data_IF_665359250794
#
_entry.id   IF_665359250794
#
_cell.length_a   1.000
_cell.length_b   1.000
_cell.length_c   1.000
_cell.angle_alpha   90.00
_cell.angle_beta   90.00
_cell.angle_gamma   90.00
#
_symmetry.space_group_name_H-M   'P 1'
#
loop_
_entity.id
_entity.type
_entity.pdbx_description
1 polymer ?
#
# COMPACT_ATOMS: atom_id res chain seq x y z
N UNK A 1 -12.31 0.16 5.56
CA UNK A 1 -12.23 -1.33 5.13
C UNK A 1 -10.65 -0.36 4.23
N UNK A 2 -9.49 -1.32 4.70
CA UNK A 2 -7.95 -1.13 4.17
C UNK A 2 -7.79 -1.89 2.78
N UNK A 3 -7.37 -1.05 1.95
CA UNK A 3 -6.83 -1.94 0.66
C UNK A 3 -5.20 -1.87 0.46
N UNK A 4 -4.21 -2.58 1.09
CA UNK A 4 -3.35 -2.63 0.53
C UNK A 4 -2.60 -3.17 -0.97
N UNK A 5 -1.81 -2.45 -1.48
CA UNK A 5 -1.40 -3.13 -2.83
C UNK A 5 -0.22 -2.58 -3.33
N UNK A 6 0.59 -3.81 -4.39
CA UNK A 6 1.78 -3.81 -4.70
C UNK A 6 1.73 -4.36 -6.58
N UNK A 7 2.73 -3.68 -7.14
CA UNK A 7 3.30 -4.18 -8.25
C UNK A 7 4.10 -4.93 -8.21
N UNK A 8 4.36 -6.06 -8.60
CA UNK A 8 6.12 -6.86 -8.64
C UNK A 8 5.84 -7.44 -9.42
N UNK A 9 7.59 -7.96 -9.91
CA UNK A 9 7.83 -9.07 -10.75
C UNK A 9 7.42 -10.36 -10.87
N UNK A 10 7.50 -11.25 -11.66
CA UNK A 10 7.20 -12.72 -11.46
C UNK A 10 8.09 -13.74 -10.56
N UNK A 11 9.33 -12.89 -9.99
CA UNK A 11 10.14 -13.60 -8.79
C UNK A 11 9.70 -12.44 -7.70
N UNK A 12 8.81 -11.90 -7.52
CA UNK A 12 8.63 -10.88 -6.19
C UNK A 12 9.15 -9.71 -6.07
N UNK A 13 9.96 -9.18 -6.84
CA UNK A 13 10.28 -7.78 -6.63
C UNK A 13 9.75 -6.93 -6.88
N UNK A 14 9.50 -4.91 -6.59
CA UNK A 14 9.02 -4.21 -6.41
C UNK A 14 10.31 -3.45 -7.13
N UNK A 15 11.24 -3.49 -7.31
CA UNK A 15 12.31 -2.40 -7.96
C UNK A 15 13.22 -2.83 -7.82
N UNK A 16 14.57 -2.88 -9.04
CA UNK A 16 15.94 -3.31 -8.88
C UNK A 16 16.64 -3.08 -7.34
N UNK A 17 17.52 -3.20 -7.13
CA UNK A 17 18.65 -2.79 -6.16
C UNK A 17 18.67 -1.44 -6.35
N UNK A 18 19.06 -0.97 -7.11
CA UNK A 18 19.25 0.74 -7.71
C UNK A 18 17.97 1.59 -7.06
N UNK A 19 16.77 0.68 -7.40
CA UNK A 19 15.33 1.84 -6.86
C UNK A 19 14.76 1.68 -8.03
N UNK A 20 15.43 1.34 -9.96
CA UNK A 20 14.85 1.36 -10.78
C UNK A 20 13.20 0.53 -10.78
N UNK A 21 11.97 1.42 -10.54
CA UNK A 21 10.37 0.75 -10.34
C UNK A 21 9.56 0.91 -11.69
N UNK A 22 10.49 1.69 -12.32
CA UNK A 22 9.37 2.17 -13.58
C UNK A 22 9.16 1.31 -14.76
N UNK A 23 7.80 1.18 -14.73
CA UNK A 23 7.27 -0.01 -15.64
C UNK A 23 7.88 -1.59 -15.32
N UNK A 24 7.79 -1.87 -13.50
CA UNK A 24 7.32 -3.03 -13.48
C UNK A 24 6.02 -3.82 -13.97
N UNK A 25 4.79 -2.75 -13.57
CA UNK A 25 3.81 -3.19 -14.26
C UNK A 25 2.99 -2.40 -15.45
N UNK A 26 1.86 -2.72 -16.08
CA UNK A 26 1.87 -1.99 -16.82
C UNK A 26 1.00 -0.88 -16.98
N UNK A 27 0.01 -0.23 -17.78
CA UNK A 27 -0.67 1.07 -17.73
C UNK A 27 -1.42 0.87 -17.17
N UNK A 28 -2.03 -0.42 -17.33
CA UNK A 28 -3.79 -1.28 -16.98
C UNK A 28 -3.63 -1.37 -15.02
N UNK A 29 -2.60 -1.10 -14.79
CA UNK A 29 -2.24 -1.32 -13.11
C UNK A 29 -2.26 0.28 -12.76
N UNK A 30 -1.66 0.96 -13.77
CA UNK A 30 -1.62 2.11 -13.51
C UNK A 30 -3.18 2.99 -13.15
N UNK A 31 -3.86 2.93 -14.11
CA UNK A 31 -5.42 2.68 -14.52
C UNK A 31 -5.92 2.86 -12.90
N UNK A 32 -5.81 1.16 -13.03
CA UNK A 32 -6.16 0.43 -11.49
C UNK A 32 -5.73 1.58 -10.14
N UNK A 33 -4.72 1.91 -9.93
CA UNK A 33 -4.14 2.41 -8.83
C UNK A 33 -4.94 3.76 -8.94
N UNK A 34 -5.07 4.41 -10.28
CA UNK A 34 -5.84 5.91 -9.73
C UNK A 34 -7.60 5.51 -9.88
N UNK A 35 -7.94 4.10 -9.82
CA UNK A 35 -9.66 4.23 -9.74
C UNK A 35 -9.79 3.80 -8.04
N UNK A 36 -8.24 2.91 -7.75
CA UNK A 36 -8.39 2.77 -6.31
C UNK A 36 -8.00 4.34 -5.23
N UNK A 37 -7.57 5.15 -5.98
CA UNK A 37 -7.46 6.41 -5.66
C UNK A 37 -8.71 6.85 -5.60
N UNK A 38 -9.52 7.34 -6.27
CA UNK A 38 -10.69 7.94 -6.40
C UNK A 38 -11.98 7.20 -5.89
N UNK A 39 -11.60 5.70 -5.51
CA UNK A 39 -12.83 5.41 -4.47
C UNK A 39 -12.43 5.46 -3.06
N UNK A 40 -11.15 5.62 -2.54
CA UNK A 40 -10.79 6.16 -1.36
C UNK A 40 -10.90 7.40 -0.57
N UNK A 41 -10.93 7.15 0.76
CA UNK A 41 -11.11 8.61 1.55
C UNK A 41 -9.64 8.93 1.99
N UNK A 42 -9.00 8.05 1.91
CA UNK A 42 -7.14 8.36 2.05
C UNK A 42 -6.82 7.18 1.30
N UNK A 43 -5.50 7.97 0.75
CA UNK A 43 -4.23 7.16 0.31
C UNK A 43 -2.98 7.64 1.39
N UNK A 44 -2.61 6.13 1.69
CA UNK A 44 -1.37 6.27 2.20
C UNK A 44 0.04 5.80 1.40
N UNK A 45 0.97 6.31 1.86
CA UNK A 45 2.51 5.77 1.50
C UNK A 45 3.45 6.17 2.28
N UNK A 46 4.29 5.34 2.33
CA UNK A 46 5.47 5.20 3.30
C UNK A 46 6.68 6.22 2.61
N UNK A 47 7.27 6.47 3.90
CA UNK A 47 8.58 7.44 3.63
C UNK A 47 9.35 7.30 2.37
N UNK A 48 9.79 6.29 1.99
CA UNK A 48 10.60 5.59 0.98
C UNK A 48 10.16 5.11 -0.52
N UNK A 49 8.89 5.34 -0.02
CA UNK A 49 8.48 5.60 -1.42
C UNK A 49 8.38 7.31 -2.17
N UNK A 50 7.60 8.08 -0.57
CA UNK A 50 8.12 9.45 -1.22
C UNK A 50 9.30 9.94 -2.06
N UNK A 51 10.08 9.23 -0.75
CA UNK A 51 11.94 9.70 -1.15
C UNK A 51 13.09 9.33 -2.61
N UNK A 52 11.83 7.92 -2.78
CA UNK A 52 12.42 7.58 -4.33
C UNK A 52 11.55 7.87 -5.51
N UNK A 53 10.56 7.88 -5.52
CA UNK A 53 9.22 8.02 -6.75
C UNK A 53 8.56 9.63 -6.78
N UNK A 54 9.02 10.88 -5.86
CA UNK A 54 8.14 12.04 -5.35
C UNK A 54 6.90 12.01 -6.10
N UNK A 55 5.94 10.75 -5.43
CA UNK A 55 4.52 11.05 -6.31
C UNK A 55 3.30 12.05 -5.30
N UNK A 56 2.74 12.34 -6.75
CA UNK A 56 1.48 13.33 -6.49
C UNK A 56 0.56 12.76 -5.79
N UNK A 57 0.40 11.15 -5.59
CA UNK A 57 -0.64 10.58 -4.87
C UNK A 57 -2.53 11.20 -5.39
N UNK A 58 -2.45 11.65 -6.41
CA UNK A 58 -3.46 12.53 -7.14
C UNK A 58 -4.39 11.37 -8.14
N UNK A 59 -5.68 11.53 -8.48
CA UNK A 59 -6.25 11.03 -9.70
C UNK A 59 -6.61 11.99 -10.79
N UNK A 60 -5.79 11.04 -11.74
CA UNK A 60 -5.32 12.10 -13.30
C UNK A 60 -5.97 10.83 -14.21
N UNK A 61 -6.26 9.51 -14.13
CA UNK A 61 -6.05 8.51 -15.28
C UNK A 61 -7.75 8.50 -15.40
N UNK A 62 -8.37 8.60 -14.57
CA UNK A 62 -10.13 8.53 -14.03
C UNK A 62 -10.74 9.38 -13.58
N UNK A 63 -11.68 9.60 -13.80
CA UNK A 63 -12.70 10.14 -13.32
C UNK A 63 -12.72 10.06 -12.07
N UNK A 64 -13.23 10.86 -11.07
CA UNK A 64 -13.16 10.82 -9.33
C UNK A 64 -12.54 11.71 -8.49
N UNK A 65 -12.59 11.84 -7.23
CA UNK A 65 -12.16 13.17 -6.08
C UNK A 65 -10.79 12.60 -5.99
N UNK A 66 -9.35 13.55 -5.90
CA UNK A 66 -8.89 12.84 -4.92
C UNK A 66 -8.68 12.93 -3.10
N UNK A 67 -7.88 11.58 -3.47
CA UNK A 67 -8.38 11.31 -1.37
C UNK A 67 -7.74 12.10 -0.41
N UNK A 68 -7.35 12.14 0.83
CA UNK A 68 -6.81 12.83 1.55
C UNK A 68 -5.54 12.05 1.45
N UNK A 69 -4.45 12.87 1.06
CA UNK A 69 -2.68 12.16 1.52
C UNK A 69 -2.31 12.01 2.27
N UNK A 70 -1.61 10.90 2.89
CA UNK A 70 -1.03 10.37 4.24
C UNK A 70 0.26 9.85 3.77
N UNK A 71 1.24 10.59 4.29
CA UNK A 71 2.73 10.11 4.17
C UNK A 71 3.30 9.88 5.68
N UNK A 72 3.48 7.97 5.64
CA UNK A 72 3.61 7.69 7.18
C UNK A 72 5.74 7.42 7.34
N UNK A 73 6.08 8.43 7.78
CA UNK A 73 6.96 8.85 7.88
C UNK A 73 7.87 8.47 9.84
N UNK A 74 7.86 7.70 10.58
CA UNK A 74 7.98 7.44 11.70
C UNK A 74 9.65 8.13 12.53
N UNK A 75 10.11 8.09 11.19
CA UNK A 75 11.43 8.71 11.64
C UNK A 75 11.71 10.21 11.13
N UNK A 76 11.07 10.75 10.66
CA UNK A 76 10.51 11.86 10.02
C UNK A 76 11.85 13.09 9.38
N UNK A 77 12.53 11.65 8.35
CA UNK A 77 13.57 12.12 7.55
C UNK A 77 13.18 12.87 6.19
N UNK A 78 12.19 13.13 5.95
CA UNK A 78 11.31 13.77 4.51
C UNK A 78 12.05 15.38 5.03
N UNK A 79 12.45 15.75 3.93
CA UNK A 79 12.62 17.48 3.40
C UNK A 79 11.09 18.14 3.00
N UNK A 80 11.06 18.92 3.12
CA UNK A 80 9.73 19.35 2.73
C UNK A 80 9.43 20.22 1.54
N UNK A 81 10.69 19.60 0.50
CA UNK A 81 10.48 19.91 -0.93
C UNK A 81 9.74 18.83 -1.66
N UNK A 82 9.54 17.68 -1.20
CA UNK A 82 8.55 16.73 -2.30
C UNK A 82 7.34 17.31 -2.41
N UNK A 83 6.21 16.78 -3.67
CA UNK A 83 5.99 17.09 -4.39
C UNK A 83 4.25 17.60 -3.28
N UNK A 84 4.49 15.82 -2.10
CA UNK A 84 3.35 16.15 -1.50
C UNK A 84 3.36 16.86 -0.23
N UNK A 85 4.43 17.80 -0.27
CA UNK A 85 4.37 18.78 0.96
C UNK A 85 4.55 20.07 0.05
N UNK A 86 4.58 20.28 -1.24
CA UNK A 86 4.48 22.10 -1.87
C UNK A 86 3.34 22.00 -2.92
N UNK A 87 3.22 21.12 -3.10
CA UNK A 87 1.93 21.32 -4.00
C UNK A 87 0.37 21.26 -3.36
N UNK A 88 -0.19 22.17 -4.43
CA UNK A 88 -1.57 22.59 -3.34
C UNK A 88 -2.75 21.30 -4.00
N UNK A 89 -2.70 20.03 -4.72
CA UNK A 89 -3.43 19.71 -5.66
C UNK A 89 -4.51 18.44 -4.38
N UNK A 90 -3.92 18.70 -3.11
CA UNK A 90 -4.73 18.08 -2.23
C UNK A 90 -4.58 17.93 -1.04
N UNK A 91 -5.60 18.03 0.33
CA UNK A 91 -4.56 17.64 1.18
C UNK A 91 -3.98 16.54 1.73
N UNK A 92 -3.06 17.24 2.78
CA UNK A 92 -2.27 16.12 3.04
C UNK A 92 -1.45 16.04 4.84
N UNK A 93 -1.71 14.82 5.41
CA UNK A 93 -1.20 14.68 6.47
C UNK A 93 0.14 14.07 6.43
N UNK A 94 1.16 14.72 7.67
CA UNK A 94 1.91 14.02 7.81
C UNK A 94 2.45 13.16 8.95
N UNK A 95 1.90 12.32 8.91
CA UNK A 95 1.98 11.16 10.25
C UNK A 95 3.80 10.78 10.83
N UNK A 96 4.15 11.33 12.03
CA UNK A 96 5.56 10.84 12.26
C UNK A 96 5.10 10.88 13.74
N UNK A 97 6.91 10.12 14.74
CA UNK A 97 6.61 9.83 15.91
C UNK A 97 6.36 11.13 16.49
N UNK A 98 5.53 11.34 17.30
CA UNK A 98 5.02 12.88 18.45
C UNK A 98 6.33 13.00 19.09
N UNK A 99 7.37 12.29 19.52
CA UNK A 99 8.81 12.75 20.11
C UNK A 99 9.34 13.30 19.40
N UNK A 100 9.03 13.43 17.93
CA UNK A 100 9.82 14.13 16.69
C UNK A 100 9.14 15.72 16.21
N UNK A 101 8.25 16.11 16.87
CA UNK A 101 7.22 17.11 17.00
C UNK A 101 7.54 17.86 17.67
N UNK A 102 8.41 19.35 16.76
CA UNK A 102 8.85 20.33 17.73
C UNK A 102 7.65 20.96 18.66
N UNK A 103 7.65 21.85 19.54
CA UNK A 103 6.70 22.47 20.26
C UNK A 103 6.00 23.60 19.55
N UNK A 104 4.43 23.42 19.27
CA UNK A 104 4.21 24.87 18.35
C UNK A 104 4.00 24.20 16.20
N UNK A 105 4.91 23.21 16.64
CA UNK A 105 5.14 22.51 15.03
C UNK A 105 3.33 22.00 14.31
N UNK A 106 3.10 22.72 13.80
CA UNK A 106 2.14 22.32 13.05
C UNK A 106 1.96 21.90 11.57
N UNK A 107 3.03 22.36 10.86
CA UNK A 107 3.39 22.27 9.82
C UNK A 107 4.50 21.46 8.90
N UNK A 108 4.74 21.00 7.60
CA UNK A 108 5.51 20.79 6.81
C UNK A 108 5.54 20.89 5.80
N UNK A 109 6.11 21.78 5.38
CA UNK A 109 5.01 22.80 3.66
C UNK A 109 3.37 23.08 3.95
N UNK A 110 2.77 22.36 2.83
CA UNK A 110 1.47 22.30 2.86
C UNK A 110 0.96 21.35 3.41
N UNK A 111 1.61 20.45 3.98
CA UNK A 111 0.85 18.88 4.85
C UNK A 111 0.75 19.56 6.47
N UNK A 112 -0.15 19.14 7.20
CA UNK A 112 -0.41 19.21 8.58
C UNK A 112 0.10 17.53 9.08
N UNK A 113 1.17 18.39 9.84
CA UNK A 113 1.83 17.19 10.91
C UNK A 113 1.22 16.49 11.89
N UNK A 114 1.04 15.21 12.16
CA UNK A 114 0.35 14.88 13.17
C UNK A 114 1.50 14.09 13.79
N UNK A 115 1.40 14.05 15.29
CA UNK A 115 2.56 13.14 15.87
C UNK A 115 1.35 12.09 16.30
N UNK A 116 2.01 10.61 16.08
CA UNK A 116 1.46 9.82 16.65
C UNK A 116 2.72 8.87 17.30
N UNK A 117 2.34 7.84 18.54
CA UNK A 117 2.84 7.37 19.31
C UNK A 117 3.52 6.21 18.51
N UNK A 118 5.03 5.82 18.00
CA UNK A 118 5.65 5.03 17.05
C UNK A 118 7.15 4.11 18.05
N UNK A 119 6.91 4.03 19.26
CA UNK A 119 7.75 3.52 20.53
C UNK A 119 7.33 1.80 20.01
N UNK A 120 6.36 1.05 19.08
CA UNK A 120 5.98 -0.24 18.64
C UNK A 120 5.36 0.44 17.55
N UNK A 121 6.58 -0.37 16.41
CA UNK A 121 5.86 -0.04 14.29
C UNK A 121 4.33 -0.15 14.60
N UNK A 122 3.70 -1.35 15.06
CA UNK A 122 2.16 -2.12 15.07
C UNK A 122 1.45 -0.59 15.33
N UNK A 123 1.48 -0.37 16.80
CA UNK A 123 1.19 0.52 17.42
C UNK A 123 1.11 2.34 16.91
N UNK A 124 2.07 2.42 15.64
CA UNK A 124 1.93 3.59 14.77
C UNK A 124 1.09 3.63 13.81
N UNK A 125 1.33 2.78 13.22
CA UNK A 125 0.21 2.55 12.47
C UNK A 125 -1.23 2.28 12.75
N UNK A 126 -1.30 1.59 13.58
CA UNK A 126 -2.45 1.42 14.22
C UNK A 126 -3.27 2.88 14.95
N UNK A 127 -2.40 3.83 15.27
CA UNK A 127 -3.02 4.88 15.50
C UNK A 127 -3.23 5.89 14.74
N UNK A 128 -2.56 5.74 13.42
CA UNK A 128 -2.68 6.47 12.23
C UNK A 128 -4.31 6.29 11.52
N UNK A 129 -4.22 4.44 11.82
CA UNK A 129 -5.72 4.24 10.99
C UNK A 129 -6.79 4.90 11.79
N UNK A 130 -6.76 4.81 13.39
CA UNK A 130 -7.44 5.44 14.03
C UNK A 130 -7.80 7.00 13.86
N UNK A 131 -6.71 7.36 13.87
CA UNK A 131 -6.66 8.94 13.10
C UNK A 131 -7.44 9.18 12.00
N UNK A 132 -7.47 8.33 11.03
CA UNK A 132 -8.02 8.68 10.14
C UNK A 132 -9.65 8.18 10.20
N UNK A 133 -9.95 7.21 10.53
CA UNK A 133 -11.44 7.35 11.02
C UNK A 133 -11.88 8.60 12.12
N UNK A 134 -11.34 9.30 12.90
CA UNK A 134 -11.80 10.08 13.40
C UNK A 134 -12.02 11.30 12.31
N UNK A 135 -11.58 11.06 11.68
CA UNK A 135 -11.60 12.11 10.30
C UNK A 135 -12.72 12.17 9.44
N UNK A 136 -13.14 10.63 9.44
CA UNK A 136 -14.23 10.27 8.37
C UNK A 136 -13.76 9.20 7.36
N UNK A 137 -12.22 9.12 7.36
CA UNK A 137 -12.10 8.06 6.53
C UNK A 137 -11.91 6.80 6.73
N UNK A 138 -12.88 6.09 6.18
CA UNK A 138 -13.36 4.71 6.32
C UNK A 138 -12.80 3.61 5.27
N UNK A 139 -12.47 4.41 4.41
CA UNK A 139 -11.75 3.50 2.90
C UNK A 139 -10.45 4.08 2.89
N UNK A 140 -9.23 3.30 3.41
CA UNK A 140 -8.30 3.70 3.40
C UNK A 140 -7.52 2.57 1.91
N UNK A 141 -6.19 3.09 1.29
CA UNK A 141 -5.90 2.56 0.02
C UNK A 141 -4.14 2.91 0.44
N UNK A 142 -3.30 1.78 0.62
CA UNK A 142 -2.25 1.90 1.67
C UNK A 142 -1.63 1.45 0.30
N UNK A 143 -0.90 2.63 -0.90
CA UNK A 143 -0.46 2.45 -1.87
C UNK A 143 0.98 2.85 -1.68
N UNK A 144 1.98 1.35 -2.07
CA UNK A 144 3.57 1.97 -2.06
C UNK A 144 4.53 1.30 -1.21
N UNK A 145 5.52 1.48 -1.54
CA UNK A 145 6.68 0.15 -1.31
C UNK A 145 6.59 -1.07 -0.04
N UNK A 146 7.41 -1.84 -0.35
CA UNK A 146 7.04 -3.20 -0.03
C UNK A 146 7.11 -3.32 1.68
N UNK A 147 7.73 -2.28 1.99
CA UNK A 147 7.99 -1.93 3.74
C UNK A 147 6.60 -1.53 4.25
N UNK A 148 5.93 -0.57 3.23
CA UNK A 148 4.56 -0.34 4.12
C UNK A 148 3.97 -0.98 4.19
N UNK A 149 3.38 -1.48 2.61
CA UNK A 149 2.47 -2.69 2.86
C UNK A 149 2.47 -3.93 3.95
N UNK A 150 3.77 -4.18 4.04
CA UNK A 150 4.17 -5.20 4.81
C UNK A 150 4.25 -5.02 6.12
N UNK A 151 4.34 -3.38 6.69
CA UNK A 151 4.11 -3.22 8.13
C UNK A 151 2.43 -3.54 8.47
N UNK A 152 1.81 -3.31 7.36
CA UNK A 152 0.34 -3.26 7.70
C UNK A 152 0.00 -4.68 7.73
N UNK A 153 0.44 -5.72 7.14
CA UNK A 153 -0.13 -6.75 6.67
C UNK A 153 0.13 -7.75 7.94
N UNK A 154 1.71 -7.36 8.57
CA UNK A 154 2.26 -7.61 9.78
C UNK A 154 1.48 -7.74 10.94
N UNK A 155 1.13 -6.20 11.03
CA UNK A 155 0.18 -5.55 12.15
C UNK A 155 -1.38 -6.10 11.56
N UNK A 156 -1.87 -6.96 10.91
CA UNK A 156 -3.26 -7.46 10.73
C UNK A 156 -3.92 -6.24 10.25
N UNK A 157 -3.47 -5.31 9.90
CA UNK A 157 -4.24 -3.86 9.53
C UNK A 157 -4.73 -4.08 8.19
N UNK A 158 -4.81 -4.84 7.15
CA UNK A 158 -5.45 -4.78 6.12
C UNK A 158 -6.41 -5.72 5.90
N UNK A 159 -7.43 -4.95 5.01
CA UNK A 159 -9.08 -6.27 5.27
C UNK A 159 -8.30 -6.92 3.45
N UNK A 160 -8.31 -6.16 2.94
CA UNK A 160 -7.73 -6.65 1.34
C UNK A 160 -5.98 -6.84 0.85
N UNK A 161 -5.47 -7.30 -0.37
CA UNK A 161 -4.43 -6.96 -0.81
C UNK A 161 -4.19 -7.21 -1.69
N UNK A 162 -3.51 -6.66 -2.56
CA UNK A 162 -4.19 -7.07 -4.30
C UNK A 162 -2.69 -6.85 -4.45
N UNK A 163 -2.38 -7.59 -5.37
CA UNK A 163 -0.59 -7.74 -5.93
C UNK A 163 -1.00 -8.21 -7.36
N UNK A 164 -0.40 -7.18 -7.97
CA UNK A 164 -0.51 -7.36 -9.50
C UNK A 164 1.16 -7.74 -9.82
N UNK A 165 1.09 -8.97 -10.87
CA UNK A 165 2.22 -9.89 -11.24
C UNK A 165 2.38 -9.35 -12.64
N UNK A 166 3.80 -8.46 -12.70
CA UNK A 166 3.76 -8.35 -14.43
C UNK A 166 4.88 -9.61 -14.51
N UNK A 167 4.97 -10.00 -16.09
CA UNK A 167 5.56 -10.96 -16.68
C UNK A 167 6.78 -10.52 -17.04
N UNK A 168 7.89 -10.20 -16.04
CA UNK A 168 9.14 -9.61 -15.89
C UNK A 168 9.76 -10.66 -14.56
N UNK A 169 11.13 -10.98 -14.70
CA UNK A 169 12.16 -11.04 -13.76
C UNK A 169 13.36 -10.19 -13.68
N UNK A 170 13.33 -10.01 -12.28
CA UNK A 170 14.54 -9.13 -12.01
C UNK A 170 15.48 -9.57 -11.58
N UNK A 171 15.53 -10.99 -11.24
CA UNK A 171 16.72 -11.48 -10.62
C UNK A 171 16.80 -11.74 -9.46
N UNK A 172 17.41 -10.43 -8.72
CA UNK A 172 17.80 -9.96 -7.13
C UNK A 172 17.08 -8.30 -6.87
N UNK A 173 16.47 -7.54 -6.54
CA UNK A 173 15.93 -6.41 -5.90
C UNK A 173 15.67 -6.34 -4.75
N UNK A 174 14.99 -4.99 -4.58
CA UNK A 174 13.96 -4.87 -3.48
C UNK A 174 12.40 -5.53 -3.78
N UNK A 175 12.26 -6.78 -2.18
CA UNK A 175 11.46 -7.49 -2.28
C UNK A 175 9.87 -6.80 -2.33
N UNK A 176 8.79 -7.38 -2.63
CA UNK A 176 7.78 -6.79 -2.97
C UNK A 176 6.93 -7.24 -1.13
N UNK A 177 6.81 -8.13 -0.89
CA UNK A 177 6.58 -8.48 0.88
C UNK A 177 7.84 -8.97 1.73
N UNK A 178 7.48 -8.50 2.96
CA UNK A 178 8.64 -8.91 4.26
C UNK A 178 8.04 -8.97 5.45
N UNK A 179 7.67 -10.11 5.50
CA UNK A 179 7.14 -10.70 6.64
C UNK A 179 8.12 -11.37 7.83
N UNK A 180 8.06 -11.95 8.98
CA UNK A 180 8.76 -12.56 10.07
C UNK A 180 8.18 -14.12 9.03
N UNK A 181 9.50 -14.76 9.29
CA UNK A 181 9.43 -16.62 8.65
C UNK A 181 8.59 -16.97 9.83
N UNK A 182 8.13 -18.21 8.82
CA UNK A 182 7.22 -19.08 9.52
C UNK A 182 8.13 -20.52 9.50
N UNK A 183 7.81 -20.98 10.50
CA UNK A 183 9.01 -22.47 10.33
C UNK A 183 7.77 -23.29 9.99
N UNK A 184 6.96 -23.75 9.00
CA UNK A 184 5.99 -24.14 8.42
C UNK A 184 5.22 -23.49 7.66
N UNK A 185 4.48 -24.27 6.43
CA UNK A 185 3.78 -23.98 5.30
C UNK A 185 1.96 -23.88 6.31
N UNK A 186 1.68 -24.62 7.38
CA UNK A 186 0.57 -24.63 7.64
C UNK A 186 0.64 -23.84 8.35
N UNK A 187 1.76 -22.96 9.35
CA UNK A 187 1.22 -21.24 9.44
C UNK A 187 1.04 -20.31 8.24
N UNK A 188 1.76 -20.55 7.56
CA UNK A 188 0.84 -19.63 6.28
C UNK A 188 -0.11 -18.96 6.27
N UNK A 189 -0.60 -17.54 6.31
CA UNK A 189 -1.72 -17.54 5.58
C UNK A 189 -2.29 -18.02 4.47
N UNK A 190 -3.30 -18.20 3.96
CA UNK A 190 -4.06 -18.59 2.90
C UNK A 190 -5.37 -18.13 2.73
N UNK A 191 -5.15 -16.47 2.08
CA UNK A 191 -6.48 -15.84 2.32
C UNK A 191 -7.60 -16.38 0.61
N UNK A 192 -8.57 -16.33 1.19
CA UNK A 192 -9.16 -16.27 -0.27
C UNK A 192 -9.20 -15.17 -0.80
N UNK A 193 -8.96 -15.49 -2.44
CA UNK A 193 -8.60 -14.39 -3.55
C UNK A 193 -9.45 -14.57 -4.98
N UNK A 194 -9.21 -13.42 -6.00
CA UNK A 194 -10.12 -13.34 -7.23
C UNK A 194 -8.92 -13.38 -8.41
N UNK A 195 -9.18 -13.54 -8.89
CA UNK A 195 -8.10 -13.29 -10.33
C UNK A 195 -8.43 -12.52 -11.37
N UNK A 196 -7.80 -11.13 -11.61
CA UNK A 196 -8.34 -10.35 -12.46
C UNK A 196 -6.63 -10.59 -13.73
N UNK A 197 -7.04 -10.27 -14.79
CA UNK A 197 -5.91 -9.89 -16.12
C UNK A 197 -6.43 -8.37 -15.99
N UNK A 198 -5.08 -7.70 -16.06
CA UNK A 198 -4.67 -6.48 -15.91
C UNK A 198 -3.77 -6.12 -17.35
N UNK A 199 -4.43 -5.67 -18.17
CA UNK A 199 -3.47 -5.80 -20.10
C UNK A 199 -2.43 -7.46 -19.97
N UNK A 200 -1.14 -7.03 -19.78
CA UNK A 200 -0.45 -8.14 -19.74
C UNK A 200 -0.05 -9.12 -18.35
N UNK A 201 -0.35 -7.68 -17.04
CA UNK A 201 -0.36 -8.32 -15.53
C UNK A 201 -1.21 -9.27 -15.34
N UNK A 202 -1.60 -9.37 -14.02
CA UNK A 202 -2.60 -10.72 -13.52
C UNK A 202 -2.35 -10.07 -12.03
N UNK A 203 -3.64 -9.31 -11.66
CA UNK A 203 -4.14 -9.11 -10.33
C UNK A 203 -4.39 -9.99 -9.53
N UNK A 204 -4.17 -10.62 -8.54
CA UNK A 204 -4.74 -11.00 -6.59
C UNK A 204 -5.22 -10.12 -6.02
N UNK A 205 -6.15 -10.33 -5.72
CA UNK A 205 -7.46 -9.39 -4.80
C UNK A 205 -7.43 -10.48 -3.94
N UNK A 206 -7.11 -10.36 -3.11
CA UNK A 206 -6.75 -11.36 -1.42
C UNK A 206 -7.61 -10.69 -0.29
N UNK A 207 -8.56 -11.91 0.01
CA UNK A 207 -9.61 -11.24 1.31
C UNK A 207 -8.66 -11.76 2.53
N UNK A 208 -8.28 -10.40 3.68
CA UNK A 208 -7.58 -11.19 4.83
C UNK A 208 -8.41 -11.20 5.96
N UNK A 209 -9.53 -11.20 5.54
CA UNK A 209 -10.69 -11.17 6.36
C UNK A 209 -11.67 -12.59 6.54
N UNK A 210 -11.16 -13.44 5.55
CA UNK A 210 -11.96 -14.76 5.13
C UNK A 210 -10.38 -15.59 5.65
N UNK A 211 -10.43 -16.58 6.53
CA UNK A 211 -9.19 -17.57 6.16
C UNK A 211 -9.61 -18.81 5.21
N UNK A 212 -9.80 -18.83 3.92
CA UNK A 212 -9.22 -20.38 3.56
C UNK A 212 -9.19 -21.31 4.45
N UNK A 213 -9.70 -21.67 5.03
CA UNK A 213 -10.15 -23.51 5.57
C UNK A 213 -9.12 -24.19 4.22
N UNK A 214 -8.19 -25.20 5.03
CA UNK A 214 -7.55 -26.41 3.76
C UNK A 214 -8.97 -27.20 3.48
N UNK A 215 -10.49 -26.85 3.67
CA UNK A 215 -11.53 -28.06 3.78
C UNK A 215 -11.95 -27.25 2.03
N UNK A 216 -11.93 -26.37 1.94
CA UNK A 216 -12.74 -25.43 0.74
C UNK A 216 -11.77 -25.90 -0.99
N UNK A 217 -11.42 -27.35 -0.98
CA UNK A 217 -10.80 -27.55 -2.72
C UNK A 217 -12.35 -28.14 -3.37
N UNK A 218 -13.38 -28.44 -2.57
CA UNK A 218 -14.57 -28.54 -2.81
C UNK A 218 -15.34 -27.70 -3.24
N UNK A 219 -15.28 -26.05 -3.30
CA UNK A 219 -16.21 -25.01 -3.54
C UNK A 219 -16.86 -25.00 -5.01
N UNK A 220 -17.91 -25.47 -5.02
CA UNK A 220 -18.39 -25.81 -6.42
C UNK A 220 -18.38 -24.43 -7.52
N UNK A 221 -18.18 -23.70 -6.88
CA UNK A 221 -18.19 -22.30 -7.53
C UNK A 221 -16.69 -22.02 -7.59
N UNK A 222 -15.71 -22.53 -7.67
CA UNK A 222 -14.23 -22.51 -8.05
C UNK A 222 -14.52 -23.16 -9.49
N UNK A 223 -14.15 -22.09 -10.40
CA UNK A 223 -14.43 -22.82 -11.49
C UNK A 223 -13.13 -23.78 -11.91
N UNK A 224 -13.17 -25.16 -12.43
CA UNK A 224 -12.45 -25.98 -12.27
C UNK A 224 -11.10 -25.43 -13.05
N UNK A 225 -9.99 -25.51 -13.08
CA UNK A 225 -8.71 -24.87 -13.89
C UNK A 225 -8.30 -25.38 -15.37
N UNK A 226 -9.81 -24.40 -16.26
CA UNK A 226 -9.62 -24.40 -16.99
C UNK A 226 -8.28 -22.83 -17.68
N UNK A 227 -8.12 -23.96 -18.69
CA UNK A 227 -6.96 -22.49 -19.27
C UNK A 227 -7.56 -21.32 -19.55
N UNK A 228 -6.65 -20.31 -18.62
CA UNK A 228 -7.09 -19.02 -18.87
C UNK A 228 -6.25 -18.75 -20.43
N UNK A 229 -7.08 -18.73 -21.34
CA UNK A 229 -6.15 -18.10 -22.89
C UNK A 229 -6.51 -17.04 -23.06
#
# INVERSE_FOLDING_TARGET
MTVGHLGQSLDGFIATHSGDSQFVTGDDNIVHLHRMRALSDAVVVGAGTVATDDPQLTVRHVPGPNPLRVVFDPGRRLAQTYRVFTDETGPTLYVCSQALVESGETRLGTATIVGVDCDDPSGGISAALGLLRSRGCWRVFVEGGGVTVSAFLQANLLDRLQIAIAPVIIGDGRPAIRLAPHARLSDCRRPRYRVFRMGGDVLFDCDLQADATLSDDNDPNVPPVNQVI
#
